data_IF_217512192854
#
_entry.id   IF_217512192854
#
_cell.length_a   1.000
_cell.length_b   1.000
_cell.length_c   1.000
_cell.angle_alpha   90.00
_cell.angle_beta   90.00
_cell.angle_gamma   90.00
#
_symmetry.space_group_name_H-M   'P 1'
#
loop_
_entity.id
_entity.type
_entity.pdbx_description
1 polymer ?
#
# COMPACT_ATOMS: atom_id res chain seq x y z
N UNK A 1 -14.44 22.86 6.72
CA UNK A 1 -13.86 21.28 6.18
C UNK A 1 -14.60 21.09 5.01
N UNK A 2 -15.06 21.07 3.92
CA UNK A 2 -15.78 20.72 2.79
C UNK A 2 -15.27 19.47 1.92
N UNK A 3 -16.50 18.74 1.66
CA UNK A 3 -15.81 17.05 1.31
C UNK A 3 -17.06 17.40 -0.01
N UNK A 4 -16.66 16.54 -1.12
CA UNK A 4 -17.00 15.84 -2.57
C UNK A 4 -18.04 14.71 -1.98
N UNK A 5 -19.08 14.96 -1.95
CA UNK A 5 -19.94 13.51 -1.60
C UNK A 5 -20.37 13.17 -2.98
N UNK A 6 -20.32 11.45 -3.56
CA UNK A 6 -21.33 11.09 -4.33
C UNK A 6 -22.42 10.79 -4.16
N UNK A 7 -23.69 11.51 -4.37
CA UNK A 7 -25.06 10.51 -3.85
C UNK A 7 -25.24 9.34 -4.88
N UNK A 8 -25.66 8.49 -4.10
CA UNK A 8 -26.29 6.96 -4.03
C UNK A 8 -28.04 7.31 -4.05
N UNK A 9 -28.59 7.92 -2.90
CA UNK A 9 -29.68 7.97 -2.68
C UNK A 9 -30.61 9.34 -2.34
N UNK A 10 -31.54 10.00 -3.20
CA UNK A 10 -32.15 11.00 -2.99
C UNK A 10 -32.92 10.94 -2.18
N UNK A 11 -33.18 11.88 -0.81
CA UNK A 11 -34.29 12.83 -0.55
C UNK A 11 -35.68 12.78 -0.29
N UNK A 12 -36.38 11.26 0.17
CA UNK A 12 -37.16 11.40 -0.53
C UNK A 12 -37.76 9.94 -1.34
N UNK A 13 -36.89 9.84 -1.83
CA UNK A 13 -36.75 8.57 -3.28
C UNK A 13 -36.80 7.52 -2.33
N UNK A 14 -37.94 6.03 -2.83
CA UNK A 14 -37.81 4.67 -2.35
C UNK A 14 -36.30 3.93 -3.24
N UNK A 15 -36.13 4.64 -4.08
CA UNK A 15 -35.36 3.79 -5.07
C UNK A 15 -33.65 4.21 -4.98
N UNK A 16 -32.99 3.30 -4.44
CA UNK A 16 -31.82 3.34 -4.02
C UNK A 16 -30.70 2.42 -5.68
N UNK A 17 -29.70 3.62 -5.51
CA UNK A 17 -28.73 3.28 -7.11
C UNK A 17 -27.35 2.69 -6.21
N UNK A 18 -26.88 2.27 -6.72
CA UNK A 18 -25.33 2.28 -6.50
C UNK A 18 -24.25 2.56 -7.95
N UNK A 19 -23.18 2.79 -7.74
CA UNK A 19 -22.58 3.49 -8.84
C UNK A 19 -21.42 2.18 -9.63
N UNK A 20 -22.02 1.47 -10.87
CA UNK A 20 -21.17 0.65 -11.53
C UNK A 20 -20.97 1.29 -12.58
N UNK A 21 -19.23 1.65 -12.85
CA UNK A 21 -18.79 1.60 -13.90
C UNK A 21 -18.92 3.47 -14.45
N UNK A 22 -18.96 4.10 -13.09
CA UNK A 22 -19.43 5.98 -13.16
C UNK A 22 -21.27 6.11 -13.49
N UNK A 23 -21.74 4.94 -13.58
CA UNK A 23 -23.20 5.47 -13.79
C UNK A 23 -24.49 5.15 -12.76
N UNK A 24 -25.12 5.24 -12.11
CA UNK A 24 -26.21 5.39 -11.42
C UNK A 24 -26.91 3.35 -11.52
N UNK A 25 -27.19 2.76 -11.17
CA UNK A 25 -27.67 1.59 -11.43
C UNK A 25 -28.66 1.28 -10.22
N UNK A 26 -29.49 1.06 -10.64
CA UNK A 26 -30.95 0.21 -9.66
C UNK A 26 -30.26 -0.58 -8.79
N UNK A 27 -30.05 -0.23 -7.19
CA UNK A 27 -29.88 -1.64 -6.76
C UNK A 27 -31.18 -2.22 -5.57
N UNK A 28 -31.86 -1.62 -5.40
CA UNK A 28 -33.24 -1.78 -4.38
C UNK A 28 -34.13 -0.67 -4.31
N UNK A 29 -34.88 -1.09 -4.38
CA UNK A 29 -36.67 -0.50 -3.77
C UNK A 29 -36.16 -0.55 -2.70
N UNK A 30 -36.86 0.61 -1.29
CA UNK A 30 -36.82 0.68 -0.14
C UNK A 30 -37.77 1.45 0.69
N UNK A 31 -38.52 1.91 2.15
CA UNK A 31 -39.36 2.98 2.23
C UNK A 31 -38.14 4.40 1.81
N UNK A 32 -39.11 5.43 1.51
CA UNK A 32 -38.56 6.75 1.45
C UNK A 32 -37.06 6.92 2.02
N UNK A 33 -36.29 7.78 1.42
CA UNK A 33 -34.87 8.15 2.66
C UNK A 33 -35.17 9.34 2.91
N UNK A 34 -34.82 9.53 4.53
CA UNK A 34 -34.67 10.90 5.18
C UNK A 34 -34.07 11.93 4.79
N UNK A 35 -32.74 11.78 4.24
CA UNK A 35 -31.68 12.54 3.82
C UNK A 35 -31.27 12.19 2.71
N UNK A 36 -30.64 12.52 1.79
CA UNK A 36 -29.62 12.16 0.51
C UNK A 36 -28.73 11.26 1.34
N UNK A 37 -28.46 10.24 0.63
CA UNK A 37 -27.12 9.26 1.41
C UNK A 37 -26.17 9.37 -0.20
N UNK A 38 -24.79 9.34 0.61
CA UNK A 38 -24.01 8.84 -0.93
C UNK A 38 -22.73 8.93 0.20
N UNK A 39 -21.78 8.90 -0.57
CA UNK A 39 -20.42 8.50 0.28
C UNK A 39 -19.32 9.19 -0.34
N UNK A 40 -18.25 8.92 0.31
CA UNK A 40 -16.27 9.61 0.31
C UNK A 40 -15.46 8.11 -0.72
N UNK A 41 -15.60 8.68 -1.98
CA UNK A 41 -14.77 7.68 -2.46
C UNK A 41 -13.84 7.59 -2.04
N UNK A 42 -12.83 5.91 -2.25
CA UNK A 42 -11.67 5.64 -1.88
C UNK A 42 -10.94 5.66 -0.39
N UNK A 43 -12.57 6.04 0.55
CA UNK A 43 -12.25 6.04 1.82
C UNK A 43 -13.27 4.89 2.72
N UNK A 44 -12.67 3.88 3.33
CA UNK A 44 -13.36 3.18 3.75
C UNK A 44 -13.47 3.01 5.38
N UNK A 45 -15.10 2.47 5.49
CA UNK A 45 -15.47 2.05 7.04
C UNK A 45 -14.69 0.91 7.48
N UNK A 46 -13.92 0.98 8.99
CA UNK A 46 -13.52 -0.09 9.17
C UNK A 46 -14.51 -1.37 10.15
N UNK A 47 -15.53 -1.04 10.15
CA UNK A 47 -16.59 -1.77 10.55
C UNK A 47 -16.92 -3.10 9.66
N UNK A 48 -17.42 -2.45 8.31
CA UNK A 48 -17.67 -3.23 7.12
C UNK A 48 -17.11 -3.37 5.91
N UNK A 49 -15.95 -2.38 6.07
CA UNK A 49 -15.45 -2.04 4.76
C UNK A 49 -15.63 -1.53 3.52
N UNK A 50 -16.88 -1.23 3.62
CA UNK A 50 -17.50 -0.26 2.55
C UNK A 50 -16.86 1.00 2.51
N UNK A 51 -17.06 1.79 1.30
CA UNK A 51 -17.12 3.23 1.57
C UNK A 51 -17.61 3.76 2.82
N UNK A 52 -17.08 5.31 2.90
CA UNK A 52 -17.06 5.88 4.45
C UNK A 52 -18.59 6.45 3.74
N UNK A 53 -19.98 5.97 4.15
CA UNK A 53 -21.25 6.95 4.01
C UNK A 53 -21.36 8.24 4.55
N UNK A 54 -21.96 8.64 3.96
CA UNK A 54 -22.09 10.36 4.27
C UNK A 54 -23.56 11.01 3.75
N UNK A 55 -24.51 11.02 4.94
CA UNK A 55 -25.80 11.67 5.38
C UNK A 55 -25.84 12.91 4.79
N UNK A 56 -26.20 13.72 3.88
CA UNK A 56 -26.33 14.79 3.22
C UNK A 56 -27.72 15.50 3.51
N UNK A 57 -27.77 16.54 4.30
CA UNK A 57 -29.09 17.34 5.14
C UNK A 57 -29.14 18.46 3.67
N UNK A 58 -30.71 18.60 3.50
CA UNK A 58 -30.91 19.33 2.39
C UNK A 58 -31.91 19.46 1.34
N UNK A 59 -31.77 19.77 0.34
CA UNK A 59 -33.26 19.33 -0.64
C UNK A 59 -32.63 18.11 -1.25
N UNK A 60 -33.73 17.55 -2.05
CA UNK A 60 -33.65 16.27 -2.65
C UNK A 60 -32.19 16.69 -3.80
N UNK A 61 -31.04 15.61 -4.09
CA UNK A 61 -30.17 15.54 -4.80
C UNK A 61 -30.24 14.27 -5.76
N UNK A 62 -30.12 14.18 -7.03
CA UNK A 62 -30.38 13.39 -7.86
C UNK A 62 -29.06 12.06 -7.68
N UNK A 63 -29.41 11.19 -7.65
CA UNK A 63 -28.33 10.05 -7.85
C UNK A 63 -26.98 10.31 -8.60
N UNK A 64 -25.83 9.90 -8.20
CA UNK A 64 -24.64 9.98 -9.54
C UNK A 64 -24.18 11.73 -9.70
N UNK A 65 -25.19 12.68 -8.56
CA UNK A 65 -24.44 13.89 -8.31
C UNK A 65 -23.22 13.56 -7.44
N UNK A 66 -22.33 14.77 -7.98
CA UNK A 66 -21.11 15.11 -7.03
C UNK A 66 -21.48 16.20 -6.62
N UNK A 67 -21.36 16.26 -5.06
CA UNK A 67 -21.95 17.66 -4.23
C UNK A 67 -20.98 17.96 -3.05
N UNK A 68 -20.12 19.10 -2.91
CA UNK A 68 -19.84 19.71 -2.03
C UNK A 68 -20.52 19.99 -0.67
N UNK A 69 -19.99 19.41 0.52
CA UNK A 69 -20.64 19.50 1.47
C UNK A 69 -20.10 20.11 2.83
N UNK A 70 -20.59 20.86 3.42
CA UNK A 70 -19.61 20.86 4.79
C UNK A 70 -19.70 20.19 6.10
N UNK A 71 -18.67 19.73 6.42
CA UNK A 71 -18.78 18.60 7.97
C UNK A 71 -19.42 19.06 8.87
N UNK A 72 -20.12 18.70 9.49
CA UNK A 72 -21.68 19.01 10.40
C UNK A 72 -20.99 18.16 11.77
N UNK A 73 -20.78 16.82 11.66
CA UNK A 73 -20.52 15.38 13.00
C UNK A 73 -20.76 14.41 11.96
N UNK A 74 -20.67 13.16 12.88
CA UNK A 74 -20.50 11.85 12.79
C UNK A 74 -21.86 11.06 13.36
N UNK A 75 -22.43 10.04 12.32
CA UNK A 75 -23.70 9.60 12.81
C UNK A 75 -22.82 8.28 13.19
N UNK A 76 -22.63 7.89 14.66
CA UNK A 76 -22.21 6.69 15.08
C UNK A 76 -23.54 5.13 15.10
N UNK A 77 -23.36 4.08 14.85
CA UNK A 77 -24.09 2.88 15.08
C UNK A 77 -23.59 1.92 15.93
N UNK A 78 -23.65 1.04 17.01
CA UNK A 78 -23.90 0.11 18.02
C UNK A 78 -22.89 -0.99 17.23
N UNK A 79 -23.28 -0.77 15.60
CA UNK A 79 -22.66 -2.49 15.32
C UNK A 79 -20.78 -1.47 14.27
N UNK A 80 -20.78 -0.48 14.78
CA UNK A 80 -19.24 0.42 13.92
C UNK A 80 -19.92 1.21 13.12
N UNK A 81 -20.16 0.90 12.31
CA UNK A 81 -20.68 1.99 11.28
C UNK A 81 -20.77 3.31 11.76
N UNK A 82 -20.25 4.19 10.75
CA UNK A 82 -20.31 5.47 10.80
C UNK A 82 -20.41 6.19 9.43
N UNK A 83 -21.31 7.09 9.47
CA UNK A 83 -21.73 8.06 8.65
C UNK A 83 -21.49 9.53 8.78
N UNK A 84 -20.76 9.84 8.31
CA UNK A 84 -20.93 11.80 7.81
C UNK A 84 -21.78 12.30 7.68
N UNK A 85 -22.09 13.21 8.85
CA UNK A 85 -23.17 13.84 8.40
C UNK A 85 -22.85 15.19 7.68
N UNK A 86 -23.56 15.78 6.73
CA UNK A 86 -22.76 17.07 5.85
C UNK A 86 -23.89 17.81 5.50
N UNK A 87 -24.05 18.99 5.38
CA UNK A 87 -24.96 19.94 5.07
C UNK A 87 -24.69 21.20 5.59
N UNK A 88 -25.53 22.28 5.25
CA UNK A 88 -25.76 23.28 5.51
C UNK A 88 -27.19 24.26 6.08
N UNK A 89 -27.18 25.26 7.41
CA UNK A 89 -28.12 25.22 8.60
C UNK A 89 -28.38 24.08 9.30
N UNK A 90 -29.91 24.39 10.14
CA UNK A 90 -30.11 23.55 11.29
C UNK A 90 -31.26 23.36 10.41
N UNK A 91 -30.94 21.94 10.16
CA UNK A 91 -32.69 20.54 9.63
C UNK A 91 -32.99 19.95 10.58
N UNK A 92 -33.07 20.15 11.83
CA UNK A 92 -33.33 19.28 13.22
C UNK A 92 -34.25 18.46 12.61
N UNK A 93 -35.09 18.86 12.11
CA UNK A 93 -36.05 17.44 11.69
C UNK A 93 -35.66 16.42 10.84
N UNK A 94 -35.22 16.70 9.58
CA UNK A 94 -34.41 16.13 8.77
C UNK A 94 -33.37 15.12 9.90
N UNK A 95 -32.85 15.59 10.81
CA UNK A 95 -31.72 15.15 11.76
C UNK A 95 -32.62 13.95 12.49
N UNK A 96 -33.40 14.49 13.21
CA UNK A 96 -34.30 13.43 14.09
C UNK A 96 -35.02 12.23 12.62
N UNK A 97 -35.08 12.98 11.31
CA UNK A 97 -35.92 11.81 10.55
C UNK A 97 -34.76 10.74 10.59
N UNK A 98 -33.39 11.32 10.15
CA UNK A 98 -32.56 10.30 10.12
C UNK A 98 -32.24 9.26 11.66
N UNK A 99 -31.93 9.90 12.43
CA UNK A 99 -32.32 9.51 13.90
C UNK A 99 -32.80 8.27 13.89
N UNK A 100 -34.50 8.16 13.80
CA UNK A 100 -35.78 7.48 13.57
C UNK A 100 -35.54 6.25 12.55
N UNK A 101 -34.43 6.65 11.57
CA UNK A 101 -34.61 5.83 10.41
C UNK A 101 -33.97 4.13 10.80
N UNK A 102 -33.16 4.76 11.92
CA UNK A 102 -32.52 3.44 11.93
C UNK A 102 -32.82 2.54 13.04
N UNK A 103 -32.81 1.01 13.39
CA UNK A 103 -33.79 0.13 14.47
C UNK A 103 -32.90 0.63 15.55
N UNK A 104 -34.05 0.86 16.81
CA UNK A 104 -33.56 1.09 18.27
C UNK A 104 -32.11 0.46 18.89
N UNK A 105 -32.18 -1.21 18.19
CA UNK A 105 -30.79 -1.68 18.39
C UNK A 105 -29.46 -1.74 17.82
N UNK A 106 -29.21 -0.83 17.01
CA UNK A 106 -28.25 -0.03 16.40
C UNK A 106 -27.95 1.20 16.80
N UNK A 107 -29.12 1.64 17.91
CA UNK A 107 -28.55 2.81 18.97
C UNK A 107 -27.34 3.79 18.28
N UNK A 108 -28.08 4.86 17.16
CA UNK A 108 -27.57 5.88 16.56
C UNK A 108 -27.39 6.86 17.41
N UNK A 109 -26.17 7.23 17.61
CA UNK A 109 -25.69 8.60 17.92
C UNK A 109 -24.62 9.52 17.05
N UNK A 110 -24.98 10.62 17.74
CA UNK A 110 -24.23 11.43 17.00
C UNK A 110 -23.60 12.27 17.81
N UNK A 111 -21.96 12.28 16.81
CA UNK A 111 -20.95 12.84 17.64
C UNK A 111 -20.66 14.36 17.71
N UNK A 112 -20.28 14.76 17.58
CA UNK A 112 -20.08 16.50 17.45
C UNK A 112 -18.74 16.44 15.88
N UNK A 113 -18.49 17.70 15.55
CA UNK A 113 -17.32 17.92 14.48
C UNK A 113 -16.10 17.49 15.00
N UNK A 114 -15.93 17.90 15.69
CA UNK A 114 -14.28 17.51 16.01
C UNK A 114 -13.87 15.71 16.02
N UNK A 115 -14.61 14.97 16.84
CA UNK A 115 -14.86 13.70 16.46
C UNK A 115 -14.99 12.91 14.89
N UNK A 116 -16.15 13.23 14.09
CA UNK A 116 -15.90 13.09 12.68
C UNK A 116 -14.62 13.98 12.31
N UNK A 117 -14.34 14.96 12.73
CA UNK A 117 -12.97 15.65 11.75
C UNK A 117 -12.01 14.43 12.58
N UNK A 118 -11.92 14.01 13.68
CA UNK A 118 -10.57 13.31 13.64
C UNK A 118 -10.76 11.95 13.34
N UNK A 119 -12.46 11.06 12.97
CA UNK A 119 -12.27 10.09 12.22
C UNK A 119 -12.33 10.02 10.56
N UNK A 120 -12.64 11.26 9.82
CA UNK A 120 -11.90 11.59 8.25
C UNK A 120 -10.52 11.50 8.64
N UNK A 121 -9.99 12.22 9.26
CA UNK A 121 -8.62 12.84 9.34
C UNK A 121 -7.58 11.36 9.67
N UNK A 122 -7.97 10.25 10.30
CA UNK A 122 -7.49 9.02 10.35
C UNK A 122 -7.44 7.94 9.18
N UNK A 123 -9.06 8.24 8.25
CA UNK A 123 -9.03 7.61 6.85
C UNK A 123 -8.42 8.02 5.89
N UNK A 124 -8.34 9.36 5.71
CA UNK A 124 -7.41 9.93 5.00
C UNK A 124 -6.32 9.85 5.35
N UNK A 125 -5.10 9.33 6.39
CA UNK A 125 -4.26 9.17 6.25
C UNK A 125 -3.95 7.49 6.58
N UNK A 126 -4.42 6.90 6.87
CA UNK A 126 -4.84 5.47 6.19
C UNK A 126 -4.25 5.23 4.87
N UNK A 127 -5.49 5.80 4.15
CA UNK A 127 -5.24 5.89 2.72
C UNK A 127 -3.59 6.44 1.82
N UNK A 128 -3.63 7.59 2.60
CA UNK A 128 -2.11 8.55 2.26
C UNK A 128 -0.75 7.60 2.61
N UNK A 129 -1.35 6.63 3.51
CA UNK A 129 -0.15 5.20 3.94
C UNK A 129 -0.11 4.44 3.18
N UNK A 130 -0.94 4.23 2.37
CA UNK A 130 -1.18 2.71 1.52
C UNK A 130 -0.48 3.48 0.39
N UNK A 131 -1.11 4.95 -0.60
CA UNK A 131 -0.56 5.23 -1.58
C UNK A 131 0.79 5.51 -1.44
N UNK A 132 1.85 5.96 -0.39
CA UNK A 132 2.55 6.18 0.07
C UNK A 132 3.65 5.25 -0.41
N UNK A 133 3.43 3.76 0.55
CA UNK A 133 3.74 2.74 0.03
C UNK A 133 4.29 2.03 -1.13
N UNK A 134 3.11 2.19 -1.74
CA UNK A 134 3.52 1.50 -3.28
C UNK A 134 4.17 2.48 -4.31
N UNK A 135 3.59 3.82 -3.81
CA UNK A 135 4.87 4.91 -4.79
C UNK A 135 6.17 4.96 -4.15
N UNK A 136 6.30 5.00 -3.10
CA UNK A 136 7.49 4.92 -2.41
C UNK A 136 8.48 4.35 -2.99
N UNK A 137 7.88 2.70 -3.03
CA UNK A 137 8.66 1.68 -3.84
C UNK A 137 9.19 1.92 -4.77
N UNK A 138 8.22 2.10 -5.71
CA UNK A 138 8.54 2.92 -7.77
C UNK A 138 9.24 3.76 -7.48
N UNK A 139 9.55 5.03 -6.58
CA UNK A 139 10.33 6.32 -6.34
C UNK A 139 11.46 5.58 -5.73
N UNK A 140 12.12 4.84 -5.32
CA UNK A 140 12.93 4.26 -4.93
C UNK A 140 13.46 3.25 -5.69
N UNK A 141 12.92 2.58 -6.37
CA UNK A 141 13.69 1.85 -7.36
C UNK A 141 13.78 2.80 -8.60
N UNK A 142 13.14 3.50 -8.99
CA UNK A 142 13.78 4.58 -9.72
C UNK A 142 15.21 5.55 -10.10
N UNK A 143 14.67 6.38 -8.43
CA UNK A 143 15.93 7.23 -7.82
C UNK A 143 17.10 5.98 -7.78
N UNK A 144 17.24 4.23 -7.22
CA UNK A 144 18.66 3.58 -6.99
C UNK A 144 19.09 3.42 -8.41
N UNK A 145 17.90 3.13 -9.31
CA UNK A 145 18.50 2.64 -10.27
C UNK A 145 19.46 3.42 -11.52
N UNK A 146 19.58 4.62 -10.79
CA UNK A 146 20.61 5.93 -11.89
C UNK A 146 21.91 5.58 -10.93
N UNK A 147 22.03 4.89 -9.87
CA UNK A 147 23.49 4.99 -9.47
C UNK A 147 23.71 3.23 -9.30
N UNK A 148 22.67 2.42 -9.77
CA UNK A 148 22.74 0.74 -9.29
C UNK A 148 24.29 0.30 -9.96
N UNK A 149 25.17 -0.71 -9.01
CA UNK A 149 26.59 -1.25 -9.28
C UNK A 149 27.76 -0.10 -9.01
N UNK A 150 26.92 0.88 -8.85
CA UNK A 150 28.18 2.01 -8.52
C UNK A 150 28.45 1.67 -7.29
N UNK A 151 29.87 1.45 -7.02
CA UNK A 151 30.56 1.67 -5.55
C UNK A 151 30.02 2.92 -4.80
N UNK A 152 29.43 3.09 -3.80
CA UNK A 152 29.56 4.26 -2.38
C UNK A 152 30.48 5.07 -2.82
N UNK A 153 30.04 6.21 -2.95
CA UNK A 153 31.39 7.85 -2.91
C UNK A 153 31.92 7.65 -4.48
N UNK A 154 31.94 6.84 -5.48
CA UNK A 154 32.00 6.94 -6.90
C UNK A 154 31.50 7.68 -7.97
N UNK A 155 30.50 8.42 -7.47
CA UNK A 155 29.47 8.79 -8.35
C UNK A 155 28.76 10.02 -7.41
N UNK A 156 28.60 11.60 -8.18
CA UNK A 156 28.17 13.12 -7.94
C UNK A 156 26.95 12.22 -7.18
N UNK A 157 26.40 13.10 -5.82
CA UNK A 157 25.22 12.28 -4.96
C UNK A 157 23.66 12.72 -6.01
N UNK A 158 23.04 11.43 -5.78
CA UNK A 158 21.56 11.75 -6.58
C UNK A 158 20.82 12.45 -5.63
N UNK A 159 20.00 13.20 -6.38
CA UNK A 159 19.16 14.35 -5.57
C UNK A 159 17.94 14.37 -6.38
N UNK A 160 17.77 13.99 -7.47
CA UNK A 160 16.60 14.07 -8.44
C UNK A 160 16.22 12.68 -8.99
N UNK A 161 15.39 13.39 -9.83
CA UNK A 161 15.06 11.83 -10.76
C UNK A 161 15.46 12.15 -12.09
N UNK A 162 16.83 11.62 -12.71
CA UNK A 162 17.39 12.47 -13.39
C UNK A 162 17.31 10.82 -14.59
N UNK A 163 17.03 9.82 -14.39
CA UNK A 163 16.96 8.50 -14.99
C UNK A 163 18.48 8.36 -15.09
N UNK A 164 19.01 7.33 -16.60
CA UNK A 164 20.31 7.14 -16.61
C UNK A 164 20.90 5.39 -16.20
N UNK A 165 21.66 5.20 -14.99
CA UNK A 165 22.06 3.87 -14.42
C UNK A 165 22.80 2.89 -16.13
N UNK A 166 22.88 1.89 -15.70
CA UNK A 166 23.34 0.77 -16.51
C UNK A 166 22.53 0.46 -17.80
N UNK A 167 21.17 0.71 -17.74
CA UNK A 167 20.07 0.47 -18.52
C UNK A 167 19.70 1.71 -19.35
N UNK A 168 20.27 2.94 -19.00
CA UNK A 168 20.20 4.23 -19.53
C UNK A 168 18.58 4.70 -19.60
N UNK A 169 18.16 4.53 -18.79
CA UNK A 169 16.98 4.78 -17.97
C UNK A 169 16.24 6.45 -18.41
N UNK A 170 15.37 6.38 -18.89
CA UNK A 170 14.62 7.91 -18.91
C UNK A 170 14.16 7.85 -17.20
N UNK A 171 13.79 10.05 -17.04
CA UNK A 171 13.43 10.33 -15.95
C UNK A 171 12.07 9.63 -15.57
N UNK A 172 12.00 8.92 -14.14
CA UNK A 172 11.57 8.34 -13.05
C UNK A 172 10.93 6.99 -14.33
N UNK A 173 11.56 6.02 -15.09
CA UNK A 173 11.44 4.91 -14.88
C UNK A 173 12.37 4.05 -13.77
N UNK A 174 11.32 2.82 -13.66
CA UNK A 174 11.62 1.93 -12.51
C UNK A 174 11.89 0.47 -13.28
N UNK A 175 12.82 -0.38 -12.46
CA UNK A 175 13.46 -1.74 -12.69
C UNK A 175 12.36 -2.85 -12.80
N UNK A 176 13.11 -4.40 -12.49
CA UNK A 176 12.34 -5.52 -12.38
C UNK A 176 11.55 -5.74 -10.81
N UNK A 177 12.24 -4.54 -9.85
CA UNK A 177 11.86 -4.61 -8.50
C UNK A 177 10.35 -4.21 -8.16
N UNK A 178 9.80 -2.93 -9.65
CA UNK A 178 8.38 -2.56 -9.72
C UNK A 178 7.55 -3.49 -10.33
N UNK A 179 8.06 -3.40 -11.25
CA UNK A 179 7.38 -4.44 -12.23
C UNK A 179 7.10 -5.70 -11.80
N UNK A 180 8.27 -6.47 -10.51
CA UNK A 180 7.12 -7.54 -10.17
C UNK A 180 6.58 -7.42 -9.09
N UNK A 181 6.14 -6.11 -8.26
CA UNK A 181 5.76 -5.79 -7.47
C UNK A 181 4.28 -5.05 -7.82
N UNK A 182 4.20 -4.97 -9.22
CA UNK A 182 3.17 -4.41 -9.44
C UNK A 182 2.14 -5.70 -10.61
N UNK A 183 2.65 -6.45 -10.96
CA UNK A 183 2.51 -7.96 -11.64
C UNK A 183 1.66 -8.49 -9.88
N UNK A 184 2.89 -8.47 -9.19
CA UNK A 184 1.67 -8.95 -7.55
C UNK A 184 0.47 -8.40 -7.37
N UNK A 185 0.64 -7.18 -7.30
CA UNK A 185 -0.93 -6.08 -6.73
C UNK A 185 -1.70 -6.80 -8.03
N UNK A 186 -1.91 -6.77 -9.12
CA UNK A 186 -2.88 -6.97 -9.95
C UNK A 186 -3.18 -8.66 -9.72
N UNK A 187 -2.12 -9.66 -9.61
CA UNK A 187 -2.82 -11.25 -8.82
C UNK A 187 -3.41 -10.97 -7.74
N UNK A 188 -3.32 -10.27 -6.85
CA UNK A 188 -4.34 -10.01 -5.57
C UNK A 188 -5.37 -9.82 -5.92
N UNK A 189 -5.46 -8.03 -6.33
CA UNK A 189 -6.39 -7.57 -6.40
C UNK A 189 -7.53 -8.28 -7.31
N UNK A 190 -6.92 -9.28 -8.58
CA UNK A 190 -7.91 -10.18 -9.30
C UNK A 190 -8.12 -11.79 -8.72
N UNK A 191 -7.23 -12.43 -8.22
CA UNK A 191 -7.49 -13.82 -7.48
C UNK A 191 -6.85 -13.67 -6.52
N UNK A 192 -6.83 -13.05 -5.18
CA UNK A 192 -6.32 -12.84 -3.49
C UNK A 192 -5.12 -13.96 -4.08
N UNK A 193 -4.33 -14.43 -2.94
CA UNK A 193 -3.33 -15.35 -2.70
C UNK A 193 -3.23 -16.17 -3.60
N UNK A 194 -3.04 -15.72 -4.99
CA UNK A 194 -2.71 -17.03 -5.50
C UNK A 194 -1.03 -17.76 -6.76
N UNK A 195 -0.28 -17.91 -6.47
CA UNK A 195 1.33 -18.06 -6.11
C UNK A 195 1.23 -18.49 -7.48
N UNK A 196 0.51 -19.35 -8.60
CA UNK A 196 0.73 -19.87 -9.74
C UNK A 196 -0.07 -18.54 -10.82
N UNK A 197 -1.02 -17.46 -10.41
CA UNK A 197 -0.70 -16.54 -10.79
C UNK A 197 0.05 -15.57 -10.78
N UNK A 198 0.70 -15.41 -9.80
CA UNK A 198 1.84 -14.54 -9.40
C UNK A 198 2.79 -14.79 -10.38
N UNK A 199 3.44 -15.97 -10.14
CA UNK A 199 4.65 -16.31 -10.97
C UNK A 199 4.28 -16.73 -12.78
N UNK A 200 2.74 -16.69 -12.77
CA UNK A 200 2.45 -16.29 -14.68
C UNK A 200 2.49 -15.19 -14.80
N UNK A 201 1.75 -14.24 -14.28
CA UNK A 201 2.12 -12.50 -14.49
C UNK A 201 3.71 -11.96 -14.70
N UNK A 202 4.67 -12.90 -13.33
CA UNK A 202 6.01 -13.11 -13.53
C UNK A 202 6.79 -13.46 -14.84
N UNK A 203 6.03 -14.33 -15.22
CA UNK A 203 6.63 -14.85 -16.16
C UNK A 203 6.44 -14.45 -17.60
N UNK A 204 4.96 -14.32 -17.73
CA UNK A 204 4.70 -12.52 -18.67
C UNK A 204 5.60 -11.45 -19.10
N UNK A 205 5.72 -11.09 -17.52
CA UNK A 205 6.57 -10.45 -17.74
C UNK A 205 7.96 -10.30 -18.60
N UNK A 206 8.40 -11.36 -17.66
CA UNK A 206 10.03 -11.79 -18.14
C UNK A 206 10.05 -12.37 -19.77
N UNK A 207 8.95 -12.21 -20.23
CA UNK A 207 8.78 -13.02 -21.53
C UNK A 207 8.28 -11.74 -22.77
N UNK A 208 7.05 -10.96 -22.01
CA UNK A 208 6.84 -9.76 -23.25
C UNK A 208 7.04 -8.46 -22.81
N UNK A 209 7.38 -8.17 -21.67
CA UNK A 209 7.71 -7.10 -20.89
C UNK A 209 6.71 -6.78 -20.58
N UNK A 210 5.68 -7.26 -19.96
CA UNK A 210 4.22 -7.27 -19.31
C UNK A 210 4.47 -6.07 -18.24
N UNK A 211 4.17 -4.99 -18.02
CA UNK A 211 4.14 -3.46 -16.96
C UNK A 211 5.68 -3.18 -16.75
N UNK A 212 6.42 -3.42 -17.91
CA UNK A 212 8.33 -2.84 -17.85
C UNK A 212 7.75 -1.17 -18.42
N UNK A 213 8.87 -0.70 -17.27
CA UNK A 213 9.09 0.59 -17.82
C UNK A 213 9.81 0.75 -19.41
N UNK A 214 10.02 -0.12 -19.81
CA UNK A 214 10.66 -0.37 -20.86
C UNK A 214 9.63 -0.57 -22.26
N UNK A 215 8.80 -1.42 -22.02
CA UNK A 215 8.13 -2.63 -22.59
C UNK A 215 9.12 -4.01 -23.07
N UNK A 216 10.10 -3.82 -22.51
CA UNK A 216 10.59 -5.20 -22.44
C UNK A 216 11.13 -5.80 -21.17
N UNK A 217 11.62 -7.26 -20.28
CA UNK A 217 11.93 -7.73 -19.63
C UNK A 217 13.69 -6.68 -19.79
N UNK A 218 13.87 -6.70 -18.41
CA UNK A 218 15.69 -5.72 -17.74
C UNK A 218 15.81 -6.16 -16.65
N UNK A 219 17.03 -5.94 -16.34
CA UNK A 219 17.11 -6.29 -14.85
C UNK A 219 17.28 -7.38 -14.26
N UNK A 220 16.09 -8.42 -14.44
CA UNK A 220 16.02 -9.67 -13.87
C UNK A 220 17.66 -10.23 -13.11
N UNK A 221 17.05 -10.27 -11.99
CA UNK A 221 17.67 -11.28 -11.09
C UNK A 221 18.32 -12.76 -11.34
N UNK A 222 19.31 -13.18 -10.92
CA UNK A 222 19.49 -14.39 -11.57
C UNK A 222 18.74 -15.24 -11.43
N UNK A 223 18.44 -15.62 -9.85
CA UNK A 223 17.57 -16.18 -8.93
C UNK A 223 15.99 -15.83 -9.55
N UNK A 224 15.67 -14.81 -9.48
CA UNK A 224 14.23 -14.92 -10.18
C UNK A 224 14.05 -15.32 -11.42
N UNK A 225 15.07 -15.73 -12.67
CA UNK A 225 15.19 -15.72 -13.83
C UNK A 225 15.14 -17.63 -13.79
N UNK A 226 16.03 -17.88 -12.94
CA UNK A 226 15.87 -19.63 -12.58
C UNK A 226 14.48 -20.23 -11.97
N UNK A 227 14.22 -18.87 -11.56
CA UNK A 227 12.74 -20.04 -11.00
C UNK A 227 11.73 -19.42 -11.97
N UNK A 228 11.64 -18.62 -12.68
CA UNK A 228 10.70 -18.75 -13.83
C UNK A 228 11.02 -19.86 -14.67
N UNK A 229 11.93 -19.98 -14.98
CA UNK A 229 12.12 -20.45 -16.05
C UNK A 229 11.72 -22.60 -15.41
N UNK A 230 11.93 -22.43 -14.34
CA UNK A 230 11.71 -23.55 -13.05
C UNK A 230 10.13 -24.04 -13.53
N UNK A 231 9.52 -22.76 -12.96
CA UNK A 231 7.93 -23.02 -12.88
C UNK A 231 7.25 -23.19 -14.67
N UNK A 232 8.25 -22.41 -15.66
CA UNK A 232 7.14 -22.77 -16.80
C UNK A 232 7.99 -23.87 -17.33
N UNK A 233 8.71 -24.94 -16.69
CA UNK A 233 9.09 -26.31 -17.31
C UNK A 233 8.40 -27.00 -16.48
N UNK A 234 8.11 -26.96 -14.81
CA UNK A 234 7.27 -27.70 -13.87
C UNK A 234 6.33 -27.62 -13.68
N UNK A 235 5.62 -26.95 -14.11
CA UNK A 235 4.11 -25.75 -13.37
C UNK A 235 4.16 -25.91 -12.11
N UNK A 236 5.72 -26.15 -11.08
CA UNK A 236 5.49 -25.69 -9.54
C UNK A 236 5.86 -24.08 -9.05
N UNK A 237 4.61 -23.24 -8.46
CA UNK A 237 4.75 -21.94 -7.84
C UNK A 237 5.81 -21.69 -7.46
N UNK A 238 6.14 -22.75 -6.27
CA UNK A 238 7.14 -22.14 -5.42
C UNK A 238 8.38 -22.61 -6.35
N UNK A 239 8.80 -22.44 -6.95
CA UNK A 239 10.04 -22.27 -8.10
C UNK A 239 11.36 -21.55 -7.56
N UNK A 240 11.73 -20.78 -6.15
CA UNK A 240 12.75 -20.57 -5.15
C UNK A 240 13.97 -21.46 -5.18
N UNK A 241 14.94 -21.88 -5.52
CA UNK A 241 15.87 -22.12 -4.83
C UNK A 241 16.08 -22.37 -3.52
N UNK A 242 16.72 -23.36 -2.32
CA UNK A 242 16.88 -22.78 -1.28
C UNK A 242 18.19 -22.17 -0.72
N UNK A 243 19.47 -22.14 -2.03
CA UNK A 243 20.67 -20.97 -2.12
C UNK A 243 20.05 -19.54 -2.86
N UNK A 244 18.78 -19.16 -3.08
CA UNK A 244 18.49 -18.19 -3.34
C UNK A 244 18.09 -16.97 -1.66
N UNK A 245 19.17 -16.44 -1.34
CA UNK A 245 19.48 -15.34 -0.52
C UNK A 245 19.07 -14.24 -0.74
N UNK A 246 19.13 -13.79 -2.25
CA UNK A 246 18.85 -12.38 -2.81
C UNK A 246 17.79 -11.96 -2.21
N UNK A 247 17.77 -10.31 -2.09
CA UNK A 247 16.49 -9.38 -1.77
C UNK A 247 15.49 -9.16 -2.83
N UNK A 248 15.15 -9.47 -3.92
CA UNK A 248 14.52 -9.71 -4.58
C UNK A 248 12.79 -10.18 -4.38
N UNK A 249 12.43 -10.98 -3.49
CA UNK A 249 11.85 -11.01 -2.91
C UNK A 249 11.34 -10.08 -1.80
N UNK A 250 11.75 -9.14 -1.43
CA UNK A 250 11.74 -7.77 -0.48
C UNK A 250 11.22 -6.89 -1.36
N UNK A 251 11.79 -6.39 -2.33
CA UNK A 251 11.65 -5.74 -3.93
C UNK A 251 9.97 -5.41 -3.89
N UNK A 252 9.35 -6.68 -3.96
CA UNK A 252 8.38 -6.58 -4.84
C UNK A 252 6.79 -6.43 -3.58
N UNK A 253 7.50 -6.97 -2.62
CA UNK A 253 6.67 -7.54 -1.14
C UNK A 253 5.23 -6.14 -0.60
N UNK A 254 5.90 -4.89 -1.09
CA UNK A 254 4.34 -4.22 -0.60
C UNK A 254 3.38 -4.50 -0.63
N UNK A 255 2.91 -4.79 -2.19
CA UNK A 255 1.42 -5.11 -2.53
C UNK A 255 1.09 -6.22 -1.12
N UNK A 256 1.13 -7.39 -1.01
CA UNK A 256 1.08 -8.26 -0.28
C UNK A 256 0.92 -7.83 1.19
N UNK A 257 1.85 -7.17 1.80
CA UNK A 257 1.80 -5.81 3.03
C UNK A 257 0.66 -5.26 3.14
N UNK A 258 0.50 -4.61 2.21
CA UNK A 258 -1.09 -3.79 2.06
C UNK A 258 -2.05 -4.57 2.16
N UNK A 259 -2.09 -5.53 1.02
CA UNK A 259 -3.72 -6.17 1.18
C UNK A 259 -4.13 -7.33 2.54
N UNK A 260 -2.95 -7.44 2.76
CA UNK A 260 -3.34 -8.58 3.69
C UNK A 260 -2.68 -8.30 5.34
N UNK A 261 -2.69 -6.64 5.21
CA UNK A 261 -2.01 -5.74 6.63
C UNK A 261 -2.55 -6.62 7.70
N UNK A 262 -4.14 -6.59 7.84
CA UNK A 262 -5.17 -6.89 8.78
C UNK A 262 -4.83 -8.43 9.23
N UNK A 263 -4.48 -9.01 7.94
CA UNK A 263 -4.42 -10.86 8.41
C UNK A 263 -3.63 -11.20 9.01
N UNK A 264 -3.82 -12.24 10.27
CA UNK A 264 -3.70 -12.90 11.08
C UNK A 264 -2.26 -13.34 10.65
N UNK A 265 -2.73 -14.04 9.37
CA UNK A 265 -1.64 -15.03 8.00
C UNK A 265 -0.72 -14.16 7.48
N UNK A 266 -0.21 -12.86 7.74
CA UNK A 266 0.59 -12.30 6.50
C UNK A 266 2.25 -12.74 6.86
N UNK A 267 2.59 -12.99 7.90
CA UNK A 267 3.92 -13.32 8.04
C UNK A 267 3.64 -14.68 7.25
N UNK A 268 2.91 -15.98 6.86
CA UNK A 268 2.81 -17.12 6.84
C UNK A 268 2.74 -16.74 5.05
N UNK A 269 2.34 -15.44 4.51
CA UNK A 269 1.35 -14.94 2.99
C UNK A 269 2.95 -14.64 2.63
N UNK A 270 3.70 -13.76 3.24
CA UNK A 270 4.83 -13.44 3.01
C UNK A 270 6.36 -14.43 2.64
N UNK A 271 5.85 -15.36 3.40
CA UNK A 271 6.77 -16.58 3.21
C UNK A 271 6.63 -17.22 2.02
N UNK A 272 5.51 -17.63 1.86
CA UNK A 272 4.77 -18.12 0.38
C UNK A 272 5.42 -17.52 -1.09
N UNK A 273 5.17 -15.90 -0.79
CA UNK A 273 5.53 -15.23 -1.66
C UNK A 273 6.45 -15.11 -2.26
N UNK A 274 7.66 -15.00 -0.93
CA UNK A 274 8.78 -14.99 -1.60
C UNK A 274 9.30 -16.47 -2.13
N UNK A 275 8.79 -17.47 -1.14
CA UNK A 275 9.17 -18.76 -2.34
C UNK A 275 8.85 -19.35 -3.35
N UNK A 276 8.25 -17.89 -4.39
CA UNK A 276 7.96 -18.44 -5.46
C UNK A 276 9.06 -18.10 -6.35
N UNK A 277 10.27 -17.31 -6.03
CA UNK A 277 11.65 -16.96 -6.56
C UNK A 277 13.03 -16.88 -5.37
N UNK A 278 12.34 -17.49 -4.47
CA UNK A 278 13.37 -17.30 -3.50
C UNK A 278 13.52 -18.24 -2.45
N UNK A 279 14.25 -19.28 -2.10
CA UNK A 279 14.00 -20.50 -1.17
C UNK A 279 14.94 -20.47 0.24
N UNK A 280 16.11 -19.19 -0.25
CA UNK A 280 16.89 -19.25 1.19
C UNK A 280 16.28 -19.03 2.94
N UNK A 281 16.37 -19.71 3.61
CA UNK A 281 15.38 -19.43 5.05
C UNK A 281 15.84 -18.23 5.23
N UNK A 282 17.04 -16.93 5.32
CA UNK A 282 16.68 -16.12 5.64
C UNK A 282 16.10 -14.95 5.01
N UNK A 283 16.03 -14.74 3.48
CA UNK A 283 15.41 -14.20 2.57
C UNK A 283 13.54 -14.23 2.43
N UNK A 284 13.21 -15.51 2.96
CA UNK A 284 11.54 -15.98 3.64
C UNK A 284 11.28 -15.19 4.95
N UNK A 285 12.52 -15.44 5.74
CA UNK A 285 12.53 -14.49 7.11
C UNK A 285 12.28 -13.16 7.24
N UNK A 286 13.36 -12.15 6.19
CA UNK A 286 13.47 -10.92 5.83
C UNK A 286 11.75 -10.37 4.94
N UNK A 287 11.39 -11.33 4.59
CA UNK A 287 10.47 -10.99 3.95
C UNK A 287 9.01 -10.66 5.12
N UNK A 288 9.05 -11.58 5.75
CA UNK A 288 8.10 -11.98 7.18
C UNK A 288 8.53 -10.24 8.10
N UNK A 289 9.19 -9.97 8.12
CA UNK A 289 9.91 -8.99 8.58
C UNK A 289 9.56 -7.63 8.37
N UNK A 290 9.94 -7.69 6.88
CA UNK A 290 9.65 -5.95 6.25
C UNK A 290 7.92 -5.95 5.72
N UNK A 291 7.14 -7.32 5.81
CA UNK A 291 5.44 -7.70 5.85
C UNK A 291 5.10 -6.81 7.10
N UNK A 292 5.21 -7.15 8.53
CA UNK A 292 5.25 -6.97 9.42
C UNK A 292 5.65 -5.12 9.51
N UNK A 293 6.64 -4.78 9.29
CA UNK A 293 6.98 -3.46 9.62
C UNK A 293 6.25 -2.57 8.90
N UNK A 294 6.01 -2.76 7.29
CA UNK A 294 4.83 -2.21 6.67
C UNK A 294 3.66 -2.43 7.27
N UNK A 295 3.03 -3.65 7.68
CA UNK A 295 2.08 -3.21 8.50
C UNK A 295 1.76 -2.66 9.48
N UNK A 296 2.29 -2.63 10.52
CA UNK A 296 2.51 -1.60 11.74
C UNK A 296 2.99 -0.42 11.36
N UNK A 297 3.80 0.12 10.54
CA UNK A 297 3.71 1.63 9.99
C UNK A 297 2.32 2.13 9.54
N UNK A 298 1.22 1.09 8.91
CA UNK A 298 0.04 1.45 7.99
C UNK A 298 -0.91 1.80 8.92
N UNK A 299 -0.89 1.31 10.25
CA UNK A 299 -1.90 1.18 11.65
C UNK A 299 -1.23 2.64 12.21
N UNK A 300 -0.46 3.11 11.80
CA UNK A 300 0.72 4.46 12.54
C UNK A 300 1.66 3.79 13.74
N UNK A 301 1.59 3.05 14.03
CA UNK A 301 2.90 2.65 14.75
C UNK A 301 3.71 3.78 14.90
N UNK A 302 4.76 4.02 16.27
CA UNK A 302 5.43 5.09 15.98
C UNK A 302 6.89 4.36 15.61
N UNK A 303 8.11 5.35 15.09
CA UNK A 303 9.11 4.64 14.45
C UNK A 303 9.70 3.79 15.39
N UNK A 304 10.07 4.59 16.81
CA UNK A 304 10.58 3.42 17.89
C UNK A 304 9.74 2.07 18.06
N UNK A 305 8.69 1.93 17.86
CA UNK A 305 7.83 0.78 18.25
C UNK A 305 8.54 -0.45 17.10
N UNK A 306 8.40 0.07 15.98
CA UNK A 306 8.97 -0.56 14.26
C UNK A 306 10.15 -1.09 14.52
N UNK A 307 11.18 0.04 15.27
CA UNK A 307 12.48 -0.43 15.51
C UNK A 307 12.77 -1.62 16.24
N UNK A 308 11.79 -1.98 17.11
CA UNK A 308 12.59 -2.95 18.36
C UNK A 308 11.62 -4.54 17.97
N UNK A 309 10.89 -4.48 16.90
CA UNK A 309 10.86 -5.53 15.77
C UNK A 309 10.83 -6.79 17.01
N UNK A 310 9.39 -6.36 18.09
CA UNK A 310 9.48 -7.14 19.12
C UNK A 310 8.55 -8.43 19.31
N UNK A 311 7.75 -8.73 17.96
CA UNK A 311 7.64 -10.43 18.17
C UNK A 311 8.67 -11.29 17.38
N UNK A 312 9.80 -10.32 16.58
CA UNK A 312 11.11 -11.35 15.86
C UNK A 312 12.28 -11.33 17.01
N UNK A 313 12.44 -10.70 18.27
CA UNK A 313 13.33 -10.59 19.28
C UNK A 313 12.99 -11.81 19.84
N UNK A 314 11.52 -12.06 20.45
CA UNK A 314 11.03 -12.59 21.33
C UNK A 314 11.34 -14.02 21.03
N UNK A 315 11.56 -14.55 19.55
CA UNK A 315 11.94 -15.36 18.81
C UNK A 315 13.52 -16.00 18.42
N UNK A 316 14.27 -15.31 19.49
CA UNK A 316 15.69 -15.29 18.75
C UNK A 316 16.12 -16.16 18.08
N UNK A 317 16.33 -17.39 18.46
CA UNK A 317 16.84 -18.48 18.59
C UNK A 317 16.12 -19.42 17.43
N UNK A 318 14.71 -19.04 16.72
CA UNK A 318 14.28 -19.02 15.53
C UNK A 318 14.52 -18.62 14.38
N UNK A 319 15.61 -17.33 14.63
CA UNK A 319 16.16 -16.53 13.22
C UNK A 319 16.94 -17.00 12.44
N UNK A 320 17.30 -17.15 11.55
CA UNK A 320 18.73 -17.10 10.57
C UNK A 320 19.76 -16.28 11.25
N UNK A 321 20.89 -16.21 11.75
CA UNK A 321 21.90 -15.74 12.20
C UNK A 321 22.28 -14.10 11.51
N UNK A 322 22.12 -14.16 10.27
CA UNK A 322 22.24 -13.01 9.68
C UNK A 322 21.21 -11.99 10.01
N UNK A 323 19.93 -12.49 9.95
CA UNK A 323 18.87 -11.78 10.10
C UNK A 323 18.48 -11.63 11.84
N UNK A 324 18.46 -12.32 12.36
CA UNK A 324 19.09 -11.82 13.62
C UNK A 324 20.15 -10.78 14.15
N UNK A 325 21.35 -10.79 13.30
CA UNK A 325 21.86 -9.13 13.50
C UNK A 325 21.11 -7.96 13.08
N UNK A 326 20.08 -8.20 11.84
CA UNK A 326 19.95 -6.80 11.66
C UNK A 326 18.88 -6.54 12.58
N UNK A 327 17.56 -7.88 13.24
CA UNK A 327 16.50 -7.60 14.08
C UNK A 327 17.43 -6.89 15.50
N UNK A 328 18.14 -7.28 15.80
CA UNK A 328 19.30 -6.90 17.07
C UNK A 328 19.83 -5.27 16.84
N UNK A 329 19.56 -4.94 16.17
CA UNK A 329 20.09 -3.49 16.07
C UNK A 329 21.22 -3.70 14.58
N UNK A 330 22.17 -4.41 14.08
CA UNK A 330 22.87 -4.38 13.05
C UNK A 330 22.89 -2.90 12.25
N UNK A 331 21.09 -2.39 12.29
CA UNK A 331 20.72 -1.41 11.05
C UNK A 331 21.15 0.08 11.70
N UNK A 332 21.97 -0.14 12.79
CA UNK A 332 21.83 1.49 14.02
C UNK A 332 23.81 1.92 12.84
N UNK A 333 24.54 0.73 12.53
CA UNK A 333 25.49 1.04 11.77
C UNK A 333 25.46 1.40 10.38
N UNK A 334 26.19 2.28 9.42
CA UNK A 334 26.02 2.50 8.16
C UNK A 334 26.66 1.54 7.29
N UNK A 335 25.48 0.85 5.98
CA UNK A 335 26.62 0.34 5.25
C UNK A 335 27.64 0.86 4.50
N UNK A 336 28.68 -0.16 4.38
CA UNK A 336 29.56 -0.16 3.42
C UNK A 336 29.22 0.35 1.71
N UNK A 337 28.25 -0.48 1.41
CA UNK A 337 27.57 -0.12 0.09
C UNK A 337 26.20 -0.74 0.16
N UNK A 338 25.32 -0.20 -0.81
CA UNK A 338 23.99 -1.13 -0.69
C UNK A 338 24.05 -2.95 -1.39
N UNK A 339 23.54 -3.45 0.00
CA UNK A 339 23.92 -5.23 -0.52
C UNK A 339 22.88 -5.45 -1.17
N UNK A 340 23.11 -6.62 -1.53
CA UNK A 340 22.17 -7.67 -2.67
C UNK A 340 21.53 -9.00 -1.68
N UNK A 341 21.97 -9.17 -0.67
CA UNK A 341 22.02 -10.03 0.13
C UNK A 341 20.72 -9.75 1.22
N UNK A 342 19.58 -10.17 1.16
CA UNK A 342 18.31 -9.79 2.01
C UNK A 342 17.98 -9.47 3.24
N UNK A 343 18.80 -9.90 4.41
CA UNK A 343 19.37 -9.24 5.37
C UNK A 343 19.51 -8.42 5.39
N UNK A 344 20.61 -8.12 4.67
CA UNK A 344 21.61 -6.48 4.70
C UNK A 344 20.75 -5.76 4.17
N UNK A 345 20.08 -5.89 2.65
CA UNK A 345 19.07 -4.94 2.23
C UNK A 345 18.49 -4.73 3.06
N UNK A 346 17.85 -5.54 3.67
CA UNK A 346 16.90 -5.10 4.93
C UNK A 346 17.02 -4.34 6.36
N UNK A 347 18.77 -4.16 6.65
CA UNK A 347 19.39 -3.84 7.44
C UNK A 347 19.45 -2.01 6.70
N UNK A 348 20.16 -1.92 5.48
CA UNK A 348 20.44 -0.77 4.80
C UNK A 348 19.64 0.00 4.49
N UNK A 349 17.92 -0.54 4.71
CA UNK A 349 16.95 0.04 4.23
C UNK A 349 16.29 0.77 5.65
N UNK A 350 16.31 -0.41 7.02
CA UNK A 350 16.10 0.50 8.53
C UNK A 350 17.13 1.29 8.78
N UNK A 351 18.33 1.43 8.21
CA UNK A 351 19.36 2.11 8.54
C UNK A 351 19.21 3.64 8.17
N UNK A 352 18.79 3.61 7.10
CA UNK A 352 18.23 4.56 5.85
C UNK A 352 17.16 5.76 6.69
N UNK A 353 16.19 4.58 7.17
CA UNK A 353 14.63 5.22 7.81
C UNK A 353 15.37 5.29 9.25
N UNK A 354 16.15 4.94 10.23
CA UNK A 354 16.36 5.37 11.15
C UNK A 354 17.20 6.64 11.35
N UNK A 355 17.94 6.51 10.41
CA UNK A 355 19.17 7.70 10.21
C UNK A 355 17.85 9.36 9.68
N UNK A 356 17.05 9.02 8.86
CA UNK A 356 16.29 10.15 8.76
C UNK A 356 15.17 10.49 9.32
N UNK A 357 14.41 12.12 9.42
CA UNK A 357 13.26 12.43 9.94
C UNK A 357 12.35 12.82 8.98
N UNK A 358 12.80 12.28 7.88
CA UNK A 358 11.26 12.70 6.58
C UNK A 358 11.66 11.29 5.74
N UNK A 359 11.03 11.59 4.75
CA UNK A 359 11.12 10.16 3.51
C UNK A 359 12.11 11.17 2.62
N UNK A 360 12.07 12.11 2.57
CA UNK A 360 12.71 12.06 1.03
C UNK A 360 14.54 12.41 1.42
N UNK A 361 15.11 12.74 3.38
CA UNK A 361 15.97 12.57 3.87
C UNK A 361 16.57 11.13 3.32
N UNK A 362 15.74 10.19 3.87
CA UNK A 362 16.10 8.74 3.83
C UNK A 362 16.19 8.13 2.94
N UNK A 363 15.24 8.19 1.96
CA UNK A 363 15.50 8.06 0.17
C UNK A 363 16.94 8.20 -0.15
N UNK A 364 17.17 9.03 0.32
CA UNK A 364 18.60 9.80 -0.34
C UNK A 364 19.80 9.30 0.15
N UNK A 365 19.60 9.24 1.55
CA UNK A 365 20.86 7.93 2.18
C UNK A 365 20.63 6.75 1.76
N UNK A 366 19.35 6.05 1.69
CA UNK A 366 19.69 4.75 1.01
C UNK A 366 20.10 4.65 -0.52
N UNK A 367 19.49 5.58 -1.45
CA UNK A 367 20.22 5.42 -2.91
C UNK A 367 21.96 6.00 -2.48
N UNK A 368 22.00 6.73 -2.64
CA UNK A 368 23.54 6.99 -2.52
C UNK A 368 24.63 6.25 -1.37
N UNK A 369 23.96 5.17 -1.19
CA UNK A 369 24.48 4.23 -0.66
C UNK A 369 25.37 2.71 -1.69
N UNK A 370 24.82 3.37 -2.93
CA UNK A 370 25.52 2.49 -4.49
C UNK A 370 25.27 1.06 -4.42
N UNK A 371 26.12 0.36 -5.07
CA UNK A 371 25.72 -1.19 -5.13
C UNK A 371 24.33 -1.80 -5.47
N UNK A 372 23.53 -2.08 -5.16
CA UNK A 372 22.06 -2.73 -5.20
C UNK A 372 21.05 -1.32 -4.94
N UNK A 373 21.17 -0.45 -5.28
CA UNK A 373 21.02 0.77 -4.65
C UNK A 373 19.64 0.99 -5.06
N UNK A 374 18.74 0.22 -6.32
CA UNK A 374 17.30 0.49 -6.62
C UNK A 374 16.73 -0.65 -5.52
N UNK A 375 17.43 -1.81 -5.34
CA UNK A 375 16.46 -2.22 -4.13
C UNK A 375 16.29 -2.06 -3.65
N UNK A 376 17.80 -1.46 -2.56
CA UNK A 376 17.86 -0.52 -1.03
C UNK A 376 16.53 0.78 -1.18
N UNK A 377 16.56 1.07 -2.00
CA UNK A 377 15.94 2.01 -2.09
C UNK A 377 14.34 1.70 -2.26
N UNK A 378 14.24 0.86 -2.77
CA UNK A 378 12.66 0.44 -2.90
C UNK A 378 12.23 -0.34 -1.51
N UNK A 379 13.14 -0.94 -1.02
CA UNK A 379 12.86 -1.59 0.22
C UNK A 379 12.40 -0.10 1.55
N UNK A 380 13.23 1.18 1.23
CA UNK A 380 13.15 1.83 2.11
C UNK A 380 11.92 2.65 1.37
N UNK A 381 11.36 2.94 0.57
CA UNK A 381 10.24 3.55 0.09
C UNK A 381 9.51 2.90 0.65
N UNK A 382 8.69 1.76 0.58
CA UNK A 382 7.62 0.81 0.95
C UNK A 382 7.52 0.84 2.12
N UNK A 383 8.73 0.73 3.07
CA UNK A 383 8.28 1.36 4.73
C UNK A 383 8.19 2.34 4.90
N UNK A 384 9.11 3.53 4.43
CA UNK A 384 9.29 5.19 4.73
C UNK A 384 7.85 5.40 3.88
N UNK A 385 7.12 5.24 3.07
CA UNK A 385 6.00 5.66 2.59
C UNK A 385 4.93 5.45 2.98
N UNK A 386 5.06 3.94 4.09
CA UNK A 386 3.88 3.38 4.83
C UNK A 386 4.05 4.13 5.67
N UNK A 387 5.53 4.62 6.32
CA UNK A 387 5.21 5.49 7.54
C UNK A 387 5.05 7.05 7.27
N UNK A 388 5.18 7.51 6.17
CA UNK A 388 5.42 9.06 6.11
C UNK A 388 4.41 9.60 5.15
N UNK A 389 3.53 8.56 4.63
CA UNK A 389 2.46 8.65 3.65
C UNK A 389 3.05 8.98 2.22
N UNK A 390 1.95 9.18 1.16
CA UNK A 390 1.85 9.91 0.10
C UNK A 390 2.62 11.41 -0.01
N UNK A 391 1.74 11.69 0.51
CA UNK A 391 1.75 13.25 0.81
C UNK A 391 3.34 13.87 1.29
N UNK A 392 4.20 13.03 2.06
CA UNK A 392 5.53 13.16 2.08
C UNK A 392 6.50 12.96 1.33
N UNK A 393 5.98 12.11 -0.09
CA UNK A 393 7.13 11.78 -0.72
C UNK A 393 7.01 13.42 -1.97
N UNK A 394 8.24 13.82 -2.27
CA UNK A 394 8.59 15.06 -2.58
C UNK A 394 8.02 14.98 -4.42
N UNK A 395 6.52 16.22 -4.68
CA UNK A 395 6.26 16.11 -5.75
C UNK A 395 6.89 16.16 -7.17
N UNK A 396 8.10 16.72 -6.87
CA UNK A 396 9.23 16.67 -8.13
C UNK A 396 9.38 15.10 -8.34
N UNK A 397 9.55 13.88 -7.52
CA UNK A 397 9.95 12.74 -7.95
C UNK A 397 8.68 12.16 -8.32
N UNK A 398 7.56 12.29 -7.87
CA UNK A 398 6.22 12.30 -8.24
C UNK A 398 5.71 11.99 -9.87
N UNK A 399 6.04 13.40 -10.30
CA UNK A 399 5.59 13.74 -11.27
C UNK A 399 6.24 13.21 -12.68
N UNK A 400 7.08 13.04 -12.52
CA UNK A 400 8.12 12.11 -13.71
C UNK A 400 7.83 10.29 -13.61
N UNK A 401 7.53 10.17 -12.75
CA UNK A 401 7.12 8.17 -12.15
C UNK A 401 6.71 7.97 -13.38
N UNK A 402 7.46 6.62 -13.66
CA UNK A 402 6.65 6.29 -14.62
C UNK A 402 5.23 5.52 -14.24
N UNK A 403 4.09 5.35 -14.97
CA UNK A 403 2.86 4.62 -14.60
C UNK A 403 2.39 5.18 -12.75
N UNK A 404 2.55 6.62 -12.71
CA UNK A 404 1.89 6.65 -11.15
C UNK A 404 0.68 6.51 -11.30
N UNK A 405 -0.13 7.05 -12.19
CA UNK A 405 -2.00 6.70 -11.90
C UNK A 405 -2.25 5.11 -11.69
N UNK A 406 -1.89 4.32 -12.49
CA UNK A 406 -1.78 3.13 -12.22
C UNK A 406 -0.86 2.47 -10.75
N UNK A 407 -0.18 3.35 -10.69
CA UNK A 407 0.20 2.45 -9.34
C UNK A 407 -0.37 3.23 -7.89
N UNK A 408 -1.48 4.10 -8.07
CA UNK A 408 -2.39 4.93 -7.25
C UNK A 408 -3.34 4.28 -7.40
N UNK A 409 -4.01 3.85 -8.44
CA UNK A 409 -5.04 2.82 -8.18
C UNK A 409 -4.33 1.04 -7.96
N UNK A 410 -3.56 0.94 -8.39
CA UNK A 410 -3.54 -0.77 -7.56
C UNK A 410 -3.48 -0.12 -6.04
N UNK A 411 -2.73 0.47 -5.57
CA UNK A 411 -2.67 0.92 -3.80
C UNK A 411 -3.87 1.14 -3.08
N UNK A 412 -4.63 2.19 -4.00
CA UNK A 412 -6.55 2.29 -3.86
C UNK A 412 -6.97 1.28 -3.41
N UNK A 413 -6.65 -0.11 -4.87
CA UNK A 413 -7.40 -1.03 -4.45
C UNK A 413 -7.19 -2.29 -3.66
N UNK A 414 -5.49 -2.02 -3.18
CA UNK A 414 -5.21 -2.93 -2.42
C UNK A 414 -5.68 -2.69 -0.42
N UNK A 415 -5.67 -1.46 -0.62
CA UNK A 415 -6.88 -0.59 0.41
C UNK A 415 -7.45 -0.85 0.52
N UNK A 416 -8.51 -0.96 -0.32
CA UNK A 416 -10.08 -1.41 -0.36
C UNK A 416 -9.79 -3.54 0.23
N UNK A 417 -9.11 -3.67 -0.23
CA UNK A 417 -9.10 -5.27 -0.36
C UNK A 417 -8.61 -5.49 0.96
N UNK A 418 -7.85 -4.64 1.66
CA UNK A 418 -7.49 -5.17 3.39
C UNK A 418 -8.13 -4.36 4.33
N UNK A 419 -9.77 -4.05 4.00
CA UNK A 419 -10.57 -3.42 4.73
C UNK A 419 -11.81 -4.17 4.42
N UNK A 420 -11.44 -5.24 3.52
CA UNK A 420 -12.75 -6.38 3.23
C UNK A 420 -12.21 -7.62 3.74
N UNK A 421 -13.39 -7.98 4.68
CA UNK A 421 -12.94 -9.43 5.39
C UNK A 421 -12.49 -10.09 4.27
N UNK A 422 -11.03 -10.98 4.70
CA UNK A 422 -10.37 -11.95 2.98
C UNK A 422 -11.71 -12.86 3.01
N UNK A 423 -11.29 -13.23 1.60
CA UNK A 423 -11.92 -13.96 0.87
C UNK A 423 -10.79 -14.94 1.26
N UNK A 424 -11.36 -15.78 2.03
CA UNK A 424 -10.37 -17.10 2.44
C UNK A 424 -10.25 -18.07 1.40
#
# INVERSE_FOLDING_TARGET
>A
MELEVLVEWSKGSEERYALKGGRPVLVKRDRPAPVNYGFLPDLYNPADGEEVDAALLGPPVPPGSRVRARLRGLLHLADGDHKLLLGEGEDEEALQALLAWFPPERRPCLLDKAEAQAFLEARLKERDRYLGSLLGLAVGDALGAQVEFRPKGSFPPVRRMEGGGPHGLFPGAWTDDTSLALCLAESLLEKGFDPRDQMARYLRWYREGYLSALGYCFDIGHATRRALERFQRTGDPFAGDEEAAGNGALMRLAPLALAYAKSPRLGELARLSARTTHGAREALEAAEVLAWLIARALEGAPKEELLRMKPFRERREALHPALARVVFGGFWEEPEEGPGYAPATLGAALWAFVKSEDFAQGMLLAVNLGGDADTVGAVYGSLAGAYYGRSAIPEDWLKPLHLKERIEALALGLYRMSMASPRE
#
